data_IF_500833356342
#
_entry.id   IF_500833356342
#
_cell.length_a   1.000
_cell.length_b   1.000
_cell.length_c   1.000
_cell.angle_alpha   90.00
_cell.angle_beta   90.00
_cell.angle_gamma   90.00
#
_symmetry.space_group_name_H-M   'P 1'
#
loop_
_entity.id
_entity.type
_entity.pdbx_description
1 polymer ?
#
# COMPACT_ATOMS: atom_id res chain seq x y z
N UNK A 1 -6.66 15.84 7.40
CA UNK A 1 -6.28 15.30 8.67
C UNK A 1 -4.67 15.61 8.65
N UNK A 2 -4.33 16.35 9.87
CA UNK A 2 -2.46 16.76 9.85
C UNK A 2 -1.81 15.72 10.02
N UNK A 3 -0.64 15.74 9.27
CA UNK A 3 0.56 15.12 9.34
C UNK A 3 1.41 15.84 10.04
N UNK A 4 2.27 15.20 10.99
CA UNK A 4 3.33 15.47 11.90
C UNK A 4 4.49 14.73 12.20
N UNK A 5 5.66 14.71 11.99
CA UNK A 5 6.22 13.63 12.49
C UNK A 5 6.92 13.79 13.42
N UNK A 6 7.46 12.84 14.18
CA UNK A 6 7.93 12.92 15.61
C UNK A 6 9.40 12.25 15.30
N UNK A 7 10.40 12.75 15.69
CA UNK A 7 11.74 12.22 15.89
C UNK A 7 12.12 12.56 17.95
N UNK A 8 12.70 10.69 18.15
CA UNK A 8 13.39 11.31 19.23
C UNK A 8 14.34 11.21 18.98
N UNK A 9 15.23 12.32 19.58
CA UNK A 9 16.86 12.67 19.91
C UNK A 9 17.05 13.65 20.82
N UNK A 10 17.90 13.81 21.46
CA UNK A 10 18.84 14.43 22.53
C UNK A 10 19.41 15.57 21.64
N UNK A 11 20.29 15.40 20.78
CA UNK A 11 21.26 16.42 19.83
C UNK A 11 19.88 17.16 19.25
N UNK A 12 19.70 18.10 19.31
CA UNK A 12 18.35 18.93 19.08
C UNK A 12 18.91 19.85 17.56
N UNK A 13 20.15 20.41 18.09
CA UNK A 13 20.81 21.02 16.83
C UNK A 13 21.26 20.64 15.92
N UNK A 14 21.65 19.35 15.82
CA UNK A 14 22.34 18.44 15.04
C UNK A 14 20.79 18.35 14.07
N UNK A 15 19.66 17.96 14.50
CA UNK A 15 18.86 17.58 13.84
C UNK A 15 18.04 18.92 13.48
N UNK A 16 17.95 19.66 14.02
CA UNK A 16 18.00 21.14 13.32
C UNK A 16 18.36 21.41 12.08
N UNK A 17 19.65 21.14 11.97
CA UNK A 17 20.70 21.13 10.86
C UNK A 17 20.20 20.49 10.12
N UNK A 18 19.92 19.19 10.15
CA UNK A 18 19.68 17.95 9.16
C UNK A 18 18.33 18.84 8.52
N UNK A 19 17.39 18.84 9.27
CA UNK A 19 15.77 19.25 8.69
C UNK A 19 16.15 20.65 7.65
N UNK A 20 16.92 21.67 8.08
CA UNK A 20 17.71 22.88 7.09
C UNK A 20 18.07 22.78 5.92
N UNK A 21 19.29 22.00 6.09
CA UNK A 21 20.24 21.28 5.15
C UNK A 21 19.24 20.89 4.00
N UNK A 22 18.20 19.66 4.42
CA UNK A 22 17.57 18.80 3.35
C UNK A 22 16.14 19.91 3.33
N UNK A 23 16.20 20.98 3.60
CA UNK A 23 14.90 21.84 2.89
C UNK A 23 13.64 20.73 3.39
N UNK A 24 13.93 20.10 4.27
CA UNK A 24 12.54 19.72 5.20
C UNK A 24 11.67 20.20 5.41
N UNK A 25 10.63 20.34 5.36
CA UNK A 25 9.20 21.53 5.37
C UNK A 25 7.99 21.56 6.23
N UNK A 26 7.89 20.17 6.56
CA UNK A 26 6.80 19.40 7.07
C UNK A 26 6.72 19.85 8.66
N UNK A 27 5.73 20.26 9.12
CA UNK A 27 6.17 20.11 10.66
C UNK A 27 6.23 18.88 11.72
N UNK A 28 7.55 19.48 12.32
CA UNK A 28 8.39 18.07 13.59
C UNK A 28 8.39 18.35 14.73
N UNK A 29 7.62 17.41 15.22
CA UNK A 29 7.86 17.33 17.27
C UNK A 29 9.18 16.47 17.29
N UNK A 30 10.20 17.08 18.15
CA UNK A 30 11.52 16.59 18.71
C UNK A 30 10.80 16.43 19.73
N UNK A 31 11.04 14.88 20.52
CA UNK A 31 10.40 14.53 21.22
C UNK A 31 12.20 14.07 22.00
N UNK A 32 12.29 14.96 22.64
CA UNK A 32 14.25 14.74 23.78
C UNK A 32 13.60 14.10 24.94
N UNK A 33 12.27 13.63 25.59
CA UNK A 33 12.37 13.01 27.25
C UNK A 33 11.43 11.82 26.26
N UNK A 34 11.47 11.16 24.80
CA UNK A 34 10.78 9.75 24.95
C UNK A 34 9.17 9.98 25.37
N UNK A 35 8.50 10.94 25.18
CA UNK A 35 7.28 10.67 25.95
C UNK A 35 6.28 10.34 24.85
N UNK A 36 6.23 10.17 23.82
CA UNK A 36 5.51 9.67 23.01
C UNK A 36 5.64 8.29 23.02
N UNK A 37 7.11 7.33 23.09
CA UNK A 37 7.29 5.94 23.16
C UNK A 37 6.75 5.71 24.30
N UNK A 38 6.98 6.31 25.85
CA UNK A 38 6.87 6.39 27.04
C UNK A 38 5.48 5.84 26.71
N UNK A 39 4.77 6.42 26.24
CA UNK A 39 2.96 6.60 26.36
C UNK A 39 2.64 4.62 25.40
N UNK A 40 3.19 4.90 24.91
CA UNK A 40 2.24 4.05 23.42
C UNK A 40 3.61 2.37 23.14
N UNK A 41 4.74 1.94 23.52
CA UNK A 41 5.13 1.33 23.40
C UNK A 41 5.51 0.83 21.96
N UNK A 42 6.39 1.41 20.96
CA UNK A 42 6.60 1.45 20.03
C UNK A 42 7.08 0.13 19.56
N UNK A 43 6.70 -0.69 18.50
CA UNK A 43 7.57 -1.50 17.90
C UNK A 43 8.81 -1.08 17.64
N UNK A 44 10.16 -1.96 17.32
CA UNK A 44 11.41 -1.33 17.12
C UNK A 44 11.44 -1.31 15.31
N UNK A 45 10.45 -2.39 14.64
CA UNK A 45 10.64 -2.52 13.30
C UNK A 45 10.29 -0.84 12.48
N UNK A 46 10.65 -0.53 11.45
CA UNK A 46 10.56 0.56 10.89
C UNK A 46 9.53 0.57 9.95
N UNK A 47 8.81 -0.47 9.73
CA UNK A 47 7.59 -0.27 8.80
C UNK A 47 6.43 -0.52 9.32
N UNK A 48 6.69 -0.05 10.96
CA UNK A 48 5.53 -0.12 11.88
C UNK A 48 5.76 1.61 12.54
N UNK A 49 6.27 2.25 11.61
CA UNK A 49 6.71 3.61 12.05
C UNK A 49 5.50 4.72 12.16
N UNK A 50 4.38 4.30 11.58
CA UNK A 50 3.52 5.15 10.88
C UNK A 50 1.91 5.10 11.65
N UNK A 51 1.40 5.72 12.10
CA UNK A 51 0.42 5.87 13.18
C UNK A 51 -1.05 6.64 13.34
N UNK A 52 -2.10 6.33 13.40
CA UNK A 52 -3.18 6.74 13.67
C UNK A 52 -2.88 6.75 15.00
N UNK A 53 -3.26 8.40 15.76
CA UNK A 53 -3.48 8.60 16.86
C UNK A 53 -4.50 9.49 17.18
N UNK A 54 -4.90 9.24 18.51
CA UNK A 54 -6.23 10.01 19.33
C UNK A 54 -5.59 11.46 19.97
N UNK A 55 -6.60 12.49 20.17
CA UNK A 55 -5.71 13.63 21.04
C UNK A 55 -5.17 13.98 21.92
N UNK A 56 -5.15 12.18 23.10
CA UNK A 56 -4.67 11.97 24.01
C UNK A 56 -3.01 11.81 23.52
N UNK A 57 -2.92 11.90 21.72
CA UNK A 57 -1.28 11.10 21.73
C UNK A 57 -1.73 9.55 21.62
N UNK A 58 -2.68 8.81 22.01
CA UNK A 58 -2.83 7.67 22.10
C UNK A 58 -2.71 6.84 20.94
N UNK A 59 -2.05 5.74 20.56
CA UNK A 59 -1.85 5.06 18.87
C UNK A 59 -3.82 4.46 19.32
N UNK A 60 -3.83 4.54 17.83
CA UNK A 60 -5.59 3.85 17.66
C UNK A 60 -5.00 3.32 16.41
N UNK A 61 -4.31 3.28 15.83
CA UNK A 61 -3.83 2.26 14.52
C UNK A 61 -2.33 2.51 14.08
N UNK A 62 -1.97 0.97 13.77
CA UNK A 62 -0.64 0.92 13.46
C UNK A 62 -0.43 0.39 11.87
N UNK A 63 0.70 1.56 11.31
CA UNK A 63 1.01 0.89 9.94
C UNK A 63 0.63 2.07 8.89
N UNK A 64 1.32 1.77 7.80
CA UNK A 64 1.22 2.79 6.49
C UNK A 64 0.13 2.40 6.02
N UNK A 65 -0.84 3.53 6.08
CA UNK A 65 -2.03 3.13 4.84
C UNK A 65 -2.21 3.55 3.72
N UNK A 66 -0.92 3.83 3.05
CA UNK A 66 -0.78 3.77 1.48
C UNK A 66 -0.60 1.91 0.91
N UNK A 67 0.60 1.72 1.45
CA UNK A 67 0.93 0.17 1.19
C UNK A 67 0.45 -0.57 1.79
N UNK A 68 -0.81 -0.37 2.70
CA UNK A 68 -1.67 -1.90 2.99
C UNK A 68 -2.89 -0.98 3.04
N UNK A 69 -3.84 -1.83 2.30
CA UNK A 69 -5.44 -1.14 2.62
C UNK A 69 -5.99 -1.80 3.58
N UNK A 70 -5.85 -3.32 4.12
CA UNK A 70 -6.56 -3.31 5.74
C UNK A 70 -6.32 -2.14 6.67
N UNK A 71 -4.92 -1.97 6.95
CA UNK A 71 -4.64 -0.63 7.53
C UNK A 71 -5.26 0.71 7.15
N UNK A 72 -5.09 1.07 5.96
CA UNK A 72 -6.16 2.24 5.56
C UNK A 72 -7.54 2.08 5.98
N UNK A 73 -8.22 0.64 5.93
CA UNK A 73 -9.75 0.48 5.78
C UNK A 73 -9.80 1.03 7.49
N UNK A 74 -8.76 0.66 8.64
CA UNK A 74 -8.92 0.79 9.94
C UNK A 74 -8.51 2.31 10.34
N UNK A 75 -7.68 2.94 9.71
CA UNK A 75 -7.82 4.47 9.93
C UNK A 75 -8.87 5.10 9.48
N UNK A 76 -10.13 4.87 7.86
CA UNK A 76 -11.30 5.22 7.75
C UNK A 76 -12.05 4.88 9.21
N UNK A 77 -12.03 4.01 9.06
CA UNK A 77 -13.10 3.32 10.66
C UNK A 77 -12.98 4.62 11.74
N UNK A 78 -11.59 4.53 12.19
CA UNK A 78 -11.44 5.12 13.66
C UNK A 78 -11.88 7.13 13.08
N UNK A 79 -11.28 7.18 11.90
CA UNK A 79 -11.46 8.78 11.60
C UNK A 79 -13.49 8.96 11.77
N UNK A 80 -13.91 8.29 10.58
CA UNK A 80 -15.64 8.54 9.86
C UNK A 80 -16.48 7.77 11.47
N UNK A 81 -16.05 7.40 12.45
CA UNK A 81 -16.75 6.64 13.63
C UNK A 81 -17.58 5.43 12.46
N UNK A 82 -17.88 4.99 11.44
CA UNK A 82 -18.56 4.44 11.00
C UNK A 82 -18.61 2.96 11.64
N UNK A 83 -19.56 2.44 11.41
CA UNK A 83 -19.51 0.75 11.66
C UNK A 83 -19.59 0.29 10.53
N UNK A 84 -18.58 -0.25 9.93
CA UNK A 84 -19.15 -0.75 8.45
C UNK A 84 -19.18 -2.40 8.89
N UNK A 85 -20.64 -2.78 7.97
CA UNK A 85 -21.19 -3.95 7.79
C UNK A 85 -19.96 -4.99 7.25
N UNK A 86 -19.71 -5.57 7.05
CA UNK A 86 -18.81 -7.11 7.12
C UNK A 86 -19.45 -7.51 5.24
N UNK A 87 -18.59 -6.90 4.15
CA UNK A 87 -19.01 -7.61 3.13
C UNK A 87 -19.43 -9.14 2.68
N UNK A 88 -20.48 -9.76 2.37
CA UNK A 88 -20.19 -10.81 1.83
C UNK A 88 -18.83 -11.43 1.00
N UNK A 89 -18.13 -12.70 1.73
CA UNK A 89 -17.38 -13.31 0.87
C UNK A 89 -17.56 -13.85 0.00
N UNK A 90 -16.61 -13.52 -1.20
CA UNK A 90 -16.51 -14.15 -2.51
C UNK A 90 -15.25 -15.02 -2.94
N UNK A 91 -15.49 -15.85 -4.01
CA UNK A 91 -13.96 -16.67 -4.53
C UNK A 91 -13.41 -15.60 -5.80
N UNK A 92 -12.32 -15.00 -5.86
CA UNK A 92 -12.16 -14.34 -7.60
C UNK A 92 -10.66 -15.09 -7.62
N UNK A 93 -10.37 -15.50 -9.15
CA UNK A 93 -9.34 -15.95 -9.69
C UNK A 93 -8.78 -15.44 -11.20
N UNK A 94 -7.30 -14.97 -10.80
CA UNK A 94 -6.76 -14.50 -11.88
C UNK A 94 -7.02 -15.67 -12.96
N UNK A 95 -6.71 -15.22 -14.35
CA UNK A 95 -5.91 -15.79 -15.19
C UNK A 95 -4.89 -16.56 -15.30
N UNK A 96 -3.60 -15.66 -14.54
CA UNK A 96 -2.25 -16.67 -14.32
C UNK A 96 -2.03 -16.32 -12.77
N UNK A 97 -1.50 -16.56 -12.07
CA UNK A 97 -0.71 -16.09 -10.87
C UNK A 97 0.86 -15.05 -11.06
N UNK A 98 1.28 -15.46 -12.36
CA UNK A 98 2.83 -15.09 -12.76
C UNK A 98 2.10 -14.57 -13.74
N UNK A 99 2.94 -13.07 -14.46
CA UNK A 99 2.75 -12.62 -15.82
C UNK A 99 4.67 -11.96 -16.22
N UNK A 100 5.03 -12.69 -17.45
CA UNK A 100 6.00 -12.00 -17.82
C UNK A 100 5.94 -11.30 -18.55
N UNK A 101 6.80 -10.23 -18.73
CA UNK A 101 6.90 -8.50 -19.46
C UNK A 101 7.97 -9.21 -20.86
N UNK A 102 8.67 -10.10 -20.66
CA UNK A 102 10.03 -10.26 -21.96
C UNK A 102 10.96 -9.36 -21.65
N UNK A 103 11.55 -9.50 -22.75
CA UNK A 103 12.58 -8.30 -22.84
C UNK A 103 12.05 -6.49 -22.92
N UNK A 104 12.16 -5.78 -22.04
CA UNK A 104 11.77 -4.89 -21.98
C UNK A 104 12.79 -3.45 -22.62
N UNK A 105 12.89 -2.48 -23.75
CA UNK A 105 13.65 -1.35 -23.44
C UNK A 105 13.94 -0.57 -22.39
N UNK A 106 15.22 -0.32 -21.71
CA UNK A 106 15.25 0.97 -20.75
C UNK A 106 14.22 2.26 -21.10
N UNK A 107 13.87 2.69 -19.85
CA UNK A 107 12.49 3.84 -20.42
C UNK A 107 11.14 3.60 -20.69
N UNK A 108 11.28 2.20 -21.38
CA UNK A 108 9.93 2.03 -21.99
C UNK A 108 9.03 1.67 -20.68
N UNK A 109 7.58 1.68 -21.39
CA UNK A 109 6.68 1.67 -20.15
C UNK A 109 5.74 0.21 -21.20
N UNK A 110 5.76 -0.64 -20.28
CA UNK A 110 4.90 -1.91 -21.03
C UNK A 110 3.54 -2.20 -20.16
N UNK A 111 2.79 -2.98 -20.60
CA UNK A 111 1.76 -3.47 -19.94
C UNK A 111 0.84 -4.78 -20.35
N UNK A 112 0.52 -5.12 -18.98
CA UNK A 112 -0.43 -6.55 -19.50
C UNK A 112 -1.60 -6.50 -18.79
N UNK A 113 -2.42 -7.28 -19.56
CA UNK A 113 -3.80 -7.24 -19.24
C UNK A 113 -3.60 -8.78 -18.26
N UNK A 114 -4.45 -8.29 -16.68
CA UNK A 114 -4.49 -9.60 -15.94
C UNK A 114 -6.27 -9.28 -15.89
N UNK A 115 -6.82 -11.27 -16.51
CA UNK A 115 -8.26 -10.76 -15.97
C UNK A 115 -8.93 -11.85 -14.59
N UNK A 116 -9.59 -11.04 -14.59
CA UNK A 116 -10.05 -11.30 -13.17
C UNK A 116 -11.54 -11.86 -13.20
N UNK A 117 -11.72 -13.42 -12.36
CA UNK A 117 -12.77 -13.71 -12.54
C UNK A 117 -13.59 -14.33 -11.24
N UNK A 118 -14.83 -13.60 -11.42
CA UNK A 118 -15.55 -14.26 -9.70
C UNK A 118 -16.41 -15.79 -10.21
N UNK A 119 -15.05 -16.44 -9.47
CA UNK A 119 -15.86 -17.93 -9.20
C UNK A 119 -16.73 -18.29 -7.89
N UNK A 120 -17.19 -17.48 -7.16
CA UNK A 120 -17.79 -17.41 -6.09
C UNK A 120 -19.61 -17.04 -6.67
N UNK A 121 -20.43 -16.92 -5.35
CA UNK A 121 -21.46 -16.62 -5.63
C UNK A 121 -22.18 -15.28 -5.14
N UNK A 122 -21.16 -14.56 -4.86
CA UNK A 122 -21.50 -13.24 -4.26
C UNK A 122 -20.86 -12.44 -5.10
N UNK A 123 -21.29 -10.97 -5.17
CA UNK A 123 -20.60 -9.86 -5.94
C UNK A 123 -18.90 -9.86 -5.15
N UNK A 124 -18.18 -9.79 -6.08
CA UNK A 124 -16.74 -9.29 -5.89
C UNK A 124 -16.82 -7.95 -5.64
N UNK A 125 -16.18 -6.95 -4.71
CA UNK A 125 -15.92 -6.13 -4.55
C UNK A 125 -14.30 -5.53 -4.43
N UNK A 126 -13.87 -5.25 -5.51
CA UNK A 126 -12.50 -4.30 -5.18
C UNK A 126 -12.18 -3.50 -4.48
N UNK A 127 -11.44 -3.38 -3.26
CA UNK A 127 -11.14 -2.39 -1.99
C UNK A 127 -10.05 -1.36 -2.50
N UNK A 128 -9.22 -2.14 -3.70
CA UNK A 128 -8.30 -1.31 -4.38
C UNK A 128 -6.42 -2.37 -4.60
N UNK A 129 -5.85 -1.63 -5.32
CA UNK A 129 -4.67 -2.67 -5.35
C UNK A 129 -3.47 -1.84 -5.19
N UNK A 130 -2.47 -2.55 -4.55
CA UNK A 130 -0.72 -1.72 -4.07
C UNK A 130 0.06 -2.48 -5.22
N UNK A 131 1.11 -2.30 -5.35
CA UNK A 131 1.86 -1.84 -6.29
C UNK A 131 3.57 -2.29 -5.01
N UNK A 132 4.34 -3.15 -5.29
CA UNK A 132 5.80 -3.23 -5.00
C UNK A 132 6.91 -2.43 -4.99
N UNK A 133 6.00 -1.45 -6.03
CA UNK A 133 7.31 -0.09 -6.42
C UNK A 133 6.40 0.81 -7.37
N UNK A 134 6.73 2.42 -6.97
CA UNK A 134 6.31 3.23 -7.62
C UNK A 134 6.52 3.07 -9.58
N UNK A 135 7.27 1.84 -9.98
CA UNK A 135 7.75 1.86 -11.50
C UNK A 135 6.76 0.65 -11.90
N UNK A 136 5.64 0.49 -10.95
CA UNK A 136 4.39 -0.22 -11.25
C UNK A 136 3.37 0.30 -11.36
N UNK A 137 2.20 0.21 -12.36
CA UNK A 137 0.54 1.15 -12.13
C UNK A 137 -0.48 -0.17 -12.49
N UNK A 138 -1.27 -0.09 -11.68
CA UNK A 138 -2.33 -0.70 -11.35
C UNK A 138 -3.79 0.07 -12.25
N UNK A 139 -4.53 -0.12 -13.16
CA UNK A 139 -5.35 0.54 -14.27
C UNK A 139 -7.09 -0.45 -14.10
N UNK A 140 -7.83 -0.03 -13.55
CA UNK A 140 -8.99 -0.42 -13.94
C UNK A 140 -10.22 0.15 -13.73
N UNK A 141 -11.58 0.13 -14.27
CA UNK A 141 -12.47 0.94 -14.47
C UNK A 141 -13.81 0.14 -14.30
N UNK A 142 -13.55 -0.30 -13.14
CA UNK A 142 -14.86 -1.44 -12.39
C UNK A 142 -14.45 -1.98 -10.84
N UNK A 143 -15.42 -1.41 -10.19
CA UNK A 143 -15.61 -1.81 -8.94
C UNK A 143 -15.86 -2.69 -8.39
N UNK A 144 -16.69 -4.02 -9.07
CA UNK A 144 -17.51 -5.25 -9.00
C UNK A 144 -17.09 -5.58 -10.37
N UNK A 145 -17.41 -7.44 -9.67
CA UNK A 145 -17.61 -8.26 -10.51
C UNK A 145 -18.68 -9.17 -10.40
N UNK A 146 -19.73 -9.66 -11.04
CA UNK A 146 -20.78 -10.60 -10.77
C UNK A 146 -20.90 -11.75 -10.63
N UNK A 147 -21.30 -12.67 -9.98
CA UNK A 147 -21.05 -13.77 -10.04
C UNK A 147 -20.90 -14.32 -11.83
N UNK A 148 -19.64 -15.55 -11.84
CA UNK A 148 -18.88 -15.60 -13.39
C UNK A 148 -18.84 -14.74 -14.33
N UNK A 149 -18.84 -13.68 -13.73
CA UNK A 149 -18.24 -12.72 -15.08
C UNK A 149 -16.93 -12.53 -14.55
N UNK A 150 -16.14 -11.73 -15.56
CA UNK A 150 -14.35 -11.57 -15.01
C UNK A 150 -14.58 -10.08 -15.87
N UNK A 151 -13.68 -9.40 -15.51
CA UNK A 151 -13.14 -8.13 -15.71
C UNK A 151 -11.56 -7.56 -15.96
N UNK A 152 -11.19 -6.92 -16.44
CA UNK A 152 -9.79 -6.68 -16.71
C UNK A 152 -8.80 -5.30 -15.80
N UNK A 153 -7.81 -5.73 -15.41
CA UNK A 153 -6.83 -4.75 -14.28
C UNK A 153 -5.94 -5.46 -15.71
N UNK A 154 -5.57 -4.12 -16.15
CA UNK A 154 -3.94 -3.45 -16.58
C UNK A 154 -3.16 -3.00 -16.04
N UNK A 155 -2.02 -3.52 -15.92
CA UNK A 155 -1.23 -3.43 -15.08
C UNK A 155 0.36 -3.08 -15.96
N UNK A 156 0.89 -2.11 -15.95
CA UNK A 156 1.91 -1.14 -16.28
C UNK A 156 3.29 -1.17 -15.73
N UNK A 157 4.22 -1.37 -16.43
CA UNK A 157 5.63 -1.48 -15.67
C UNK A 157 6.66 -0.21 -16.42
N UNK A 158 7.21 0.70 -15.81
CA UNK A 158 8.16 1.44 -15.79
C UNK A 158 9.69 0.80 -15.81
N UNK A 159 10.61 0.32 -17.20
CA UNK A 159 11.73 -0.38 -17.25
C UNK A 159 13.07 1.06 -16.90
N UNK A 160 12.83 1.65 -15.74
CA UNK A 160 14.19 2.37 -15.22
C UNK A 160 15.39 1.48 -15.11
N UNK A 161 15.22 0.70 -14.31
CA UNK A 161 16.55 -0.17 -14.23
C UNK A 161 17.07 -1.16 -15.07
N UNK A 162 18.30 -1.39 -15.45
CA UNK A 162 19.07 -2.84 -16.27
C UNK A 162 18.85 -4.03 -15.48
N UNK A 163 18.60 -5.11 -15.85
CA UNK A 163 18.73 -6.32 -15.58
C UNK A 163 17.37 -7.02 -15.30
N UNK A 164 17.45 -8.55 -14.52
CA UNK A 164 16.37 -8.96 -14.25
C UNK A 164 15.56 -8.13 -13.40
N UNK A 165 13.74 -8.05 -13.37
CA UNK A 165 13.30 -7.30 -12.26
C UNK A 165 12.26 -8.84 -11.87
N UNK A 166 11.49 -8.72 -10.45
CA UNK A 166 10.45 -9.14 -9.65
C UNK A 166 9.64 -8.64 -9.26
N UNK A 167 8.46 -8.22 -9.25
CA UNK A 167 7.95 -7.31 -9.17
C UNK A 167 6.36 -7.77 -8.85
N UNK A 168 5.53 -7.62 -7.71
CA UNK A 168 4.00 -8.04 -7.25
C UNK A 168 3.32 -7.11 -7.19
N UNK A 169 2.20 -7.10 -7.27
CA UNK A 169 0.95 -6.49 -7.24
C UNK A 169 0.12 -6.99 -6.42
N UNK A 170 -0.65 -6.40 -4.82
CA UNK A 170 -1.64 -6.88 -4.32
C UNK A 170 -2.99 -6.79 -4.46
N UNK A 171 -3.89 -7.40 -4.77
CA UNK A 171 -5.51 -7.56 -4.67
C UNK A 171 -6.09 -7.41 -3.51
N UNK A 172 -6.77 -6.53 -3.49
CA UNK A 172 -7.41 -6.16 -1.90
C UNK A 172 -9.44 -6.25 -2.62
N UNK A 173 -10.00 -7.39 -1.53
CA UNK A 173 -11.60 -7.33 -1.74
C UNK A 173 -12.20 -8.08 -0.86
N UNK A 174 -13.47 -8.29 -1.16
CA UNK A 174 -14.33 -9.30 0.21
C UNK A 174 -13.99 -10.51 -0.45
N UNK A 175 -12.38 -11.18 -0.39
CA UNK A 175 -12.43 -12.69 -0.47
C UNK A 175 -11.80 -13.03 1.38
N UNK A 176 -11.91 -14.43 1.55
CA UNK A 176 -11.42 -14.82 2.41
C UNK A 176 -10.20 -14.79 2.99
N UNK A 177 -9.14 -14.79 2.08
CA UNK A 177 -7.93 -14.16 2.57
C UNK A 177 -7.55 -12.47 2.71
N UNK A 178 -8.73 -11.72 2.21
CA UNK A 178 -8.92 -10.09 2.23
C UNK A 178 -7.77 -9.32 0.88
N UNK A 179 -7.02 -10.49 0.69
CA UNK A 179 -6.26 -10.21 -0.99
C UNK A 179 -5.48 -11.27 -1.71
N UNK A 180 -4.96 -11.16 -2.49
CA UNK A 180 -4.24 -12.48 -3.36
C UNK A 180 -3.02 -11.23 -4.07
N UNK A 181 -2.13 -11.74 -4.26
CA UNK A 181 -0.74 -11.55 -4.80
C UNK A 181 -0.39 -12.07 -6.19
N UNK A 182 0.16 -11.02 -6.98
CA UNK A 182 0.46 -11.86 -8.24
C UNK A 182 1.44 -10.86 -8.62
N UNK A 183 2.25 -12.22 -9.18
CA UNK A 183 4.03 -11.87 -9.65
C UNK A 183 4.16 -11.24 -11.33
N UNK A 184 4.91 -10.47 -10.99
CA UNK A 184 5.46 -9.82 -12.39
C UNK A 184 6.89 -9.73 -12.71
N UNK A 185 7.34 -10.19 -13.50
CA UNK A 185 8.94 -10.29 -13.89
C UNK A 185 8.77 -10.10 -15.42
N UNK A 186 11.08 -9.87 -15.94
CA UNK A 186 10.84 -10.27 -16.83
C UNK A 186 12.22 -9.37 -16.81
N UNK A 187 13.00 -8.76 -17.90
CA UNK A 187 14.79 -8.46 -18.18
C UNK A 187 14.30 -6.96 -19.07
N UNK A 188 15.31 -6.35 -18.22
CA UNK A 188 15.54 -4.69 -19.45
C UNK A 188 16.61 -4.96 -19.84
N UNK A 189 16.78 -4.69 -21.10
CA UNK A 189 17.83 -4.29 -21.62
C UNK A 189 17.93 -3.24 -22.25
N UNK A 190 19.23 -2.41 -22.47
CA UNK A 190 19.49 -1.20 -23.92
C UNK A 190 18.85 -0.96 -24.58
#
# INVERSE_FOLDING_TARGET
>A
VPFVFFFQSKNVRELRYILRRDSFSYPVCIDTEDRFNSLNRFPGEMTFQTFLVDSCNRVKVIGNPIHNLSVKELYLKELAGIKTRPLPVTAVRSDSVEYHYGMVGRNETVSRKVILCNTGKEVFRIKGVTTSCDCMTAEYGWNEIQPGESAILTVKYKAEELGDFWRTITVYGNIPEKSFTLDFWGTVKK
#
